data_IF_577553354138
#
_entry.id   IF_577553354138
#
_cell.length_a   1.000
_cell.length_b   1.000
_cell.length_c   1.000
_cell.angle_alpha   90.00
_cell.angle_beta   90.00
_cell.angle_gamma   90.00
#
_symmetry.space_group_name_H-M   'P 1'
#
loop_
_entity.id
_entity.type
_entity.pdbx_description
1 polymer ?
#
# COMPACT_ATOMS: atom_id res chain seq x y z
N UNK A 1 4.71 -14.86 -12.81
CA UNK A 1 4.28 -14.84 -11.39
C UNK A 1 2.84 -15.45 -11.52
N UNK A 2 2.65 -16.61 -11.21
CA UNK A 2 1.21 -16.80 -10.93
C UNK A 2 0.56 -15.85 -9.49
N UNK A 3 -0.72 -16.32 -9.21
CA UNK A 3 -1.55 -15.38 -8.48
C UNK A 3 -1.14 -15.75 -6.79
N UNK A 4 -0.70 -17.25 -7.04
CA UNK A 4 -0.42 -18.05 -5.69
C UNK A 4 0.86 -17.34 -5.33
N UNK A 5 2.12 -17.38 -6.32
CA UNK A 5 3.16 -16.51 -6.28
C UNK A 5 3.50 -15.30 -5.63
N UNK A 6 2.15 -14.60 -6.05
CA UNK A 6 2.34 -13.15 -5.59
C UNK A 6 1.61 -12.58 -4.18
N UNK A 7 0.66 -13.71 -3.94
CA UNK A 7 -0.08 -13.85 -2.75
C UNK A 7 1.13 -14.19 -1.40
N UNK A 8 2.14 -15.30 -1.82
CA UNK A 8 2.67 -15.82 -0.76
C UNK A 8 4.04 -14.35 -0.67
N UNK A 9 4.30 -13.64 -1.22
CA UNK A 9 5.06 -12.56 -1.90
C UNK A 9 4.21 -11.25 -0.90
N UNK A 10 2.75 -10.87 -1.08
CA UNK A 10 2.01 -10.39 -0.05
C UNK A 10 2.40 -10.64 1.10
N UNK A 11 2.33 -11.79 1.59
CA UNK A 11 2.03 -12.46 3.11
C UNK A 11 3.59 -12.17 3.67
N UNK A 12 4.69 -12.13 2.95
CA UNK A 12 6.08 -11.91 3.43
C UNK A 12 6.18 -10.45 3.39
N UNK A 13 5.68 -9.72 2.27
CA UNK A 13 5.76 -8.28 2.34
C UNK A 13 4.89 -7.73 3.39
N UNK A 14 3.82 -7.94 4.43
CA UNK A 14 3.10 -7.61 5.96
C UNK A 14 4.00 -7.87 6.66
N UNK A 15 5.30 -8.63 7.15
CA UNK A 15 5.73 -9.27 7.91
C UNK A 15 7.02 -7.71 8.01
N UNK A 16 7.60 -7.33 7.25
CA UNK A 16 8.50 -6.21 6.87
C UNK A 16 8.30 -4.86 7.44
N UNK A 17 9.02 -4.61 8.67
CA UNK A 17 8.56 -2.82 9.00
C UNK A 17 9.40 -1.90 7.80
N UNK A 18 8.43 -0.82 7.31
CA UNK A 18 8.72 -0.40 6.19
C UNK A 18 8.61 0.99 6.83
N UNK A 19 7.92 1.20 7.94
CA UNK A 19 8.08 2.77 8.60
C UNK A 19 9.01 2.61 9.78
N UNK A 20 10.69 2.62 9.12
CA UNK A 20 11.65 2.67 9.54
C UNK A 20 11.76 4.03 9.56
N UNK A 21 12.31 4.82 10.67
CA UNK A 21 13.14 6.33 10.88
C UNK A 21 14.25 6.14 9.63
N UNK A 22 14.94 5.57 8.88
CA UNK A 22 15.69 6.15 7.30
C UNK A 22 14.82 6.39 6.95
N UNK A 23 13.28 6.00 6.54
CA UNK A 23 12.14 6.22 4.96
C UNK A 23 11.57 7.62 5.22
N UNK A 24 11.82 8.21 6.86
CA UNK A 24 11.11 9.48 7.03
C UNK A 24 12.52 10.79 7.15
N UNK A 25 13.85 10.32 7.06
CA UNK A 25 14.69 11.35 7.41
C UNK A 25 15.14 11.50 5.79
N UNK A 26 14.81 11.18 4.78
CA UNK A 26 14.98 11.83 3.39
C UNK A 26 13.67 12.77 3.19
N UNK A 27 12.99 12.91 4.29
CA UNK A 27 11.56 13.91 3.80
C UNK A 27 12.32 15.07 4.92
N UNK A 28 12.35 16.13 4.48
CA UNK A 28 12.70 17.37 5.21
C UNK A 28 11.20 17.81 6.37
N UNK A 29 10.73 16.40 6.97
CA UNK A 29 8.72 16.80 7.57
C UNK A 29 9.62 16.14 8.59
N UNK A 30 8.76 16.16 10.41
CA UNK A 30 8.86 15.82 11.24
C UNK A 30 7.86 14.48 10.98
N UNK A 31 8.61 13.10 11.86
CA UNK A 31 8.17 12.31 11.83
C UNK A 31 6.88 12.28 12.61
N UNK A 32 5.54 11.57 12.12
CA UNK A 32 4.49 11.50 12.72
C UNK A 32 4.54 10.89 13.92
N UNK A 33 3.72 11.22 14.84
CA UNK A 33 3.30 9.89 15.88
C UNK A 33 3.52 8.24 16.04
N UNK A 34 3.72 7.72 16.72
CA UNK A 34 3.99 6.49 17.29
C UNK A 34 2.12 5.78 16.88
N UNK A 35 1.39 6.55 17.57
CA UNK A 35 0.08 6.30 17.35
C UNK A 35 -0.20 6.56 16.11
N UNK A 36 -0.36 7.35 14.64
CA UNK A 36 -0.46 7.81 13.75
C UNK A 36 0.35 7.20 12.55
N UNK A 37 1.50 6.06 13.10
CA UNK A 37 2.19 5.70 12.24
C UNK A 37 2.07 4.07 12.16
N UNK A 38 1.17 3.61 13.31
CA UNK A 38 0.61 2.47 13.48
C UNK A 38 -0.69 2.99 13.02
N UNK A 39 -1.72 3.79 12.78
CA UNK A 39 -2.76 4.26 11.43
C UNK A 39 -2.26 3.82 9.99
N UNK A 40 -1.47 4.58 9.72
CA UNK A 40 -0.54 4.35 8.16
C UNK A 40 -0.14 2.88 8.40
N UNK A 41 0.24 2.22 8.90
CA UNK A 41 0.76 0.44 8.92
C UNK A 41 -0.94 0.24 8.69
N UNK A 42 -1.83 0.50 9.53
CA UNK A 42 -3.05 -0.41 8.77
C UNK A 42 -3.79 -0.35 7.60
N UNK A 43 -3.40 1.24 7.26
CA UNK A 43 -4.04 1.28 5.76
C UNK A 43 -3.53 0.40 4.35
N UNK A 44 -2.01 0.22 4.89
CA UNK A 44 -0.86 -0.27 3.68
C UNK A 44 -1.50 -2.05 4.18
N UNK A 45 -1.62 -2.45 5.46
CA UNK A 45 -2.05 -3.84 5.62
C UNK A 45 -3.60 -4.06 4.68
N UNK A 46 -4.35 -2.68 4.92
CA UNK A 46 -5.78 -3.28 4.20
C UNK A 46 -5.96 -3.18 2.70
N UNK A 47 -4.94 -2.39 2.33
CA UNK A 47 -4.69 -2.46 0.84
C UNK A 47 -4.07 -3.87 0.09
N UNK A 48 -2.67 -4.09 1.15
CA UNK A 48 -2.54 -5.24 0.87
C UNK A 48 -3.17 -6.74 1.07
N UNK A 49 -4.19 -6.57 1.68
CA UNK A 49 -5.19 -7.64 2.19
C UNK A 49 -6.26 -7.78 0.86
N UNK A 50 -6.66 -6.39 0.97
CA UNK A 50 -7.54 -6.18 -0.75
C UNK A 50 -6.68 -7.09 -2.35
N UNK A 51 -5.72 -6.35 -2.32
CA UNK A 51 -4.87 -6.95 -3.19
C UNK A 51 -4.55 -8.61 -3.32
N UNK A 52 -4.49 -9.34 -1.98
CA UNK A 52 -4.87 -10.44 -1.72
C UNK A 52 -5.97 -11.20 -2.35
N UNK A 53 -7.01 -10.34 -1.42
CA UNK A 53 -8.33 -11.33 -2.09
C UNK A 53 -8.52 -11.14 -3.45
N UNK A 54 -7.95 -10.23 -4.51
CA UNK A 54 -8.27 -10.04 -5.30
C UNK A 54 -8.06 -11.04 -6.34
N UNK A 55 -6.90 -10.86 -5.94
CA UNK A 55 -5.60 -12.69 -6.42
C UNK A 55 -6.28 -13.68 -6.51
N UNK A 56 -6.78 -13.79 -5.18
CA UNK A 56 -7.53 -15.37 -5.03
C UNK A 56 -8.22 -15.51 -5.43
N UNK A 57 -9.78 -14.29 -5.81
CA UNK A 57 -10.98 -13.89 -6.47
C UNK A 57 -10.34 -14.46 -8.12
N UNK A 58 -9.10 -14.58 -8.64
CA UNK A 58 -8.95 -14.17 -9.83
C UNK A 58 -9.20 -13.21 -10.98
N UNK A 59 -9.90 -12.25 -10.18
CA UNK A 59 -10.08 -10.93 -10.79
C UNK A 59 -9.70 -10.12 -11.92
N UNK A 60 -9.73 -10.09 -12.97
CA UNK A 60 -9.17 -9.71 -14.52
C UNK A 60 -8.90 -8.85 -14.49
N UNK A 61 -9.17 -7.82 -13.90
CA UNK A 61 -8.73 -6.35 -14.19
C UNK A 61 -8.80 -6.02 -12.53
N UNK A 62 -7.90 -6.54 -12.37
CA UNK A 62 -6.92 -5.75 -10.99
C UNK A 62 -6.52 -4.44 -10.45
N UNK A 63 -6.25 -3.73 -11.74
CA UNK A 63 -5.62 -2.56 -12.25
C UNK A 63 -7.01 -1.19 -11.50
N UNK A 64 -8.22 -1.38 -12.12
CA UNK A 64 -9.22 -0.78 -11.89
C UNK A 64 -9.75 -1.26 -10.58
N UNK A 65 -9.41 -2.24 -10.02
CA UNK A 65 -9.94 -2.51 -8.78
C UNK A 65 -8.73 -1.80 -7.62
N UNK A 66 -7.45 -1.66 -8.12
CA UNK A 66 -6.73 -0.82 -7.07
C UNK A 66 -7.25 0.85 -7.72
N UNK A 67 -7.50 0.99 -8.73
CA UNK A 67 -7.51 2.03 -8.87
C UNK A 67 -8.83 2.85 -7.80
N UNK A 68 -10.13 2.26 -7.98
CA UNK A 68 -11.66 2.38 -7.36
C UNK A 68 -11.30 2.26 -5.69
N UNK A 69 -9.83 1.93 -5.46
CA UNK A 69 -10.20 1.51 -3.83
C UNK A 69 -9.35 2.49 -3.38
N UNK A 70 -8.46 3.69 -4.22
CA UNK A 70 -7.98 4.65 -3.61
C UNK A 70 -8.91 6.07 -3.91
N UNK A 71 -9.45 5.61 -5.18
CA UNK A 71 -11.28 6.87 -5.55
C UNK A 71 -11.99 6.79 -3.46
N UNK A 72 -11.79 5.51 -3.44
CA UNK A 72 -12.59 5.40 -2.43
C UNK A 72 -12.22 4.99 -1.04
N UNK A 73 -11.11 5.74 -0.82
CA UNK A 73 -10.17 6.10 0.29
C UNK A 73 -10.37 7.20 0.68
N UNK A 74 -11.26 7.21 1.57
CA UNK A 74 -11.03 8.50 2.60
C UNK A 74 -9.71 8.77 3.83
N UNK A 75 -9.27 9.35 3.27
CA UNK A 75 -7.63 9.78 4.28
C UNK A 75 -7.81 10.99 4.34
N UNK A 76 -9.29 11.87 4.79
CA UNK A 76 -9.03 12.97 5.65
C UNK A 76 -8.10 13.29 6.43
N UNK A 77 -8.35 11.67 7.65
CA UNK A 77 -7.05 11.95 9.02
C UNK A 77 -6.00 11.94 8.75
N UNK A 78 -4.93 11.82 7.60
CA UNK A 78 -3.71 11.91 7.23
C UNK A 78 -3.33 12.97 6.29
N UNK A 79 -2.19 13.71 6.82
CA UNK A 79 -1.75 14.44 6.20
C UNK A 79 -1.43 14.62 4.90
N UNK A 80 -0.99 15.46 3.85
CA UNK A 80 -0.87 15.14 2.46
C UNK A 80 0.72 14.19 2.56
N UNK A 81 1.87 14.19 3.48
CA UNK A 81 2.83 13.75 3.52
C UNK A 81 3.15 12.20 3.85
N UNK A 82 2.04 12.33 4.97
CA UNK A 82 1.54 10.64 5.70
C UNK A 82 0.49 10.07 4.20
N UNK A 83 0.24 10.67 3.56
CA UNK A 83 -0.73 9.98 2.50
C UNK A 83 0.08 9.56 1.46
N UNK A 84 1.41 10.24 1.06
CA UNK A 84 2.12 10.20 0.08
C UNK A 84 2.87 9.05 0.52
N UNK A 85 3.72 9.15 2.05
CA UNK A 85 4.16 7.95 2.64
C UNK A 85 3.23 6.74 2.38
N UNK A 86 2.22 6.75 3.04
CA UNK A 86 1.29 5.65 2.76
C UNK A 86 1.36 4.57 1.50
N UNK A 87 1.12 5.58 0.29
CA UNK A 87 0.89 5.29 -1.29
C UNK A 87 2.41 5.01 -1.48
N UNK A 88 3.48 5.56 -1.36
CA UNK A 88 4.94 5.12 -1.51
C UNK A 88 5.40 3.57 -1.18
N UNK A 89 5.25 3.06 0.26
CA UNK A 89 5.08 1.96 1.06
C UNK A 89 3.85 1.23 -0.02
N UNK A 90 2.90 0.96 -0.35
CA UNK A 90 2.03 0.48 -1.16
C UNK A 90 2.30 0.41 -2.78
N UNK A 91 3.13 0.82 -2.79
CA UNK A 91 3.45 0.73 -4.32
C UNK A 91 4.87 -0.36 -4.57
N UNK A 92 5.01 -0.99 -3.64
CA UNK A 92 5.62 -2.26 -3.77
C UNK A 92 5.22 -3.46 -3.39
N UNK A 93 3.55 -3.36 -2.87
CA UNK A 93 2.74 -4.23 -2.91
C UNK A 93 2.16 -4.11 -4.22
N UNK A 94 1.84 -3.31 -5.01
CA UNK A 94 1.22 -3.36 -6.14
C UNK A 94 2.37 -3.92 -7.14
N UNK A 95 3.48 -3.53 -7.02
CA UNK A 95 4.43 -4.17 -8.05
C UNK A 95 4.33 -5.73 -7.90
N UNK A 96 3.88 -6.19 -6.49
CA UNK A 96 4.13 -7.65 -6.69
C UNK A 96 3.14 -8.04 -6.96
N UNK A 97 1.51 -7.50 -6.80
CA UNK A 97 0.29 -7.87 -7.73
C UNK A 97 0.29 -7.83 -8.89
N UNK A 98 1.76 -7.24 -9.45
CA UNK A 98 1.60 -7.02 -10.85
C UNK A 98 1.02 -5.92 -11.54
N UNK A 99 0.49 -4.99 -10.64
CA UNK A 99 -0.48 -3.74 -10.94
C UNK A 99 0.99 -3.05 -11.67
N UNK A 100 0.31 -1.49 -12.87
CA UNK A 100 1.44 -0.89 -13.30
C UNK A 100 1.13 0.53 -12.81
N UNK A 101 2.46 0.74 -12.16
CA UNK A 101 1.44 2.18 -10.88
C UNK A 101 1.72 3.10 -11.88
N UNK A 102 2.62 3.56 -12.55
CA UNK A 102 2.08 4.58 -14.01
C UNK A 102 1.29 4.83 -14.61
N UNK A 103 0.02 3.73 -14.46
CA UNK A 103 -0.87 3.99 -14.96
C UNK A 103 -2.19 4.17 -13.79
N UNK A 104 -1.98 4.50 -12.56
CA UNK A 104 -2.32 5.04 -11.56
C UNK A 104 -2.81 6.05 -11.12
N UNK A 105 -3.87 6.68 -11.23
CA UNK A 105 -4.22 8.07 -10.80
C UNK A 105 -4.21 8.55 -8.88
N UNK A 106 -3.30 9.09 -8.22
CA UNK A 106 -3.50 8.70 -6.93
C UNK A 106 -3.34 10.04 -6.60
#
# INVERSE_FOLDING_TARGET
MTNQERIAQLEAYKIKDRFTLPDWEDREVEQSSKAKIAQMKKEVLRFTNFLMQQLTANVADLQTQAQQFFNDWDNEEFTQDETEFIVEVEYEAMRIAGIKIDDLLI
#
